data_IF_717120123301
#
_entry.id   IF_717120123301
#
_cell.length_a   1.000
_cell.length_b   1.000
_cell.length_c   1.000
_cell.angle_alpha   90.00
_cell.angle_beta   90.00
_cell.angle_gamma   90.00
#
_symmetry.space_group_name_H-M   'P 1'
#
loop_
_entity.id
_entity.type
_entity.pdbx_description
1 polymer ?
#
# COMPACT_ATOMS: atom_id res chain seq x y z
N UNK A 1 51.05 -94.48 8.07
CA UNK A 1 51.03 -94.38 9.23
C UNK A 1 52.40 -93.19 9.16
N UNK A 2 51.90 -92.05 10.05
CA UNK A 2 53.04 -91.28 10.26
C UNK A 2 54.20 -90.48 9.42
N UNK A 3 54.95 -89.45 10.46
CA UNK A 3 55.65 -88.48 9.82
C UNK A 3 55.82 -87.98 8.30
N UNK A 4 56.38 -86.89 7.84
CA UNK A 4 56.90 -85.76 8.70
C UNK A 4 56.32 -84.05 8.68
N UNK A 5 56.86 -83.38 9.13
CA UNK A 5 56.27 -82.10 9.39
C UNK A 5 57.53 -81.20 9.42
N UNK A 6 56.92 -79.96 9.09
CA UNK A 6 58.14 -78.64 9.87
C UNK A 6 59.06 -78.59 9.13
N UNK A 7 59.67 -77.65 8.12
CA UNK A 7 60.94 -77.49 7.46
C UNK A 7 61.01 -75.85 6.70
N UNK A 8 60.48 -74.80 7.51
CA UNK A 8 60.72 -73.19 6.85
C UNK A 8 60.08 -72.72 7.97
N UNK A 9 61.42 -72.38 8.88
CA UNK A 9 61.09 -71.10 9.83
C UNK A 9 62.47 -70.69 10.55
N UNK A 10 63.82 -70.55 9.94
CA UNK A 10 64.71 -70.11 10.26
C UNK A 10 65.60 -69.35 9.77
N UNK A 11 65.54 -69.30 8.40
CA UNK A 11 66.03 -67.81 7.79
C UNK A 11 66.14 -66.67 8.07
N UNK A 12 64.60 -66.55 7.99
CA UNK A 12 63.70 -64.74 7.88
C UNK A 12 64.70 -64.32 9.45
N UNK A 13 64.95 -64.50 10.76
CA UNK A 13 65.86 -63.54 11.46
C UNK A 13 67.19 -63.25 11.97
N UNK A 14 67.87 -63.41 11.41
CA UNK A 14 69.11 -63.33 11.06
C UNK A 14 69.13 -62.13 10.65
N UNK A 15 69.03 -62.16 9.22
CA UNK A 15 69.12 -60.81 8.44
C UNK A 15 68.80 -59.77 9.32
N UNK A 16 67.76 -59.31 9.97
CA UNK A 16 67.22 -58.62 10.82
C UNK A 16 68.21 -57.85 11.97
N UNK A 17 68.64 -58.91 12.39
CA UNK A 17 69.24 -58.70 13.79
C UNK A 17 70.79 -57.99 13.35
N UNK A 18 71.16 -58.74 11.84
CA UNK A 18 72.58 -57.79 11.51
C UNK A 18 72.43 -56.39 11.25
N UNK A 19 71.14 -55.73 10.69
CA UNK A 19 70.80 -54.67 9.44
C UNK A 19 70.98 -53.46 11.10
N UNK A 20 69.88 -54.44 11.90
CA UNK A 20 70.03 -53.20 13.25
C UNK A 20 70.81 -52.83 13.97
N UNK A 21 71.85 -53.80 14.58
CA UNK A 21 73.14 -52.85 14.85
C UNK A 21 73.75 -52.08 14.55
N UNK A 22 74.11 -51.78 13.12
CA UNK A 22 74.54 -51.20 12.28
C UNK A 22 74.02 -49.34 12.21
N UNK A 23 72.90 -49.74 12.29
CA UNK A 23 71.89 -48.21 12.73
C UNK A 23 72.02 -47.65 13.55
N UNK A 24 72.23 -48.13 15.00
CA UNK A 24 72.06 -47.78 16.56
C UNK A 24 73.06 -46.31 16.84
N UNK A 25 74.68 -46.68 16.24
CA UNK A 25 75.08 -45.42 16.22
C UNK A 25 74.63 -43.94 15.85
N UNK A 26 73.99 -44.16 14.59
CA UNK A 26 73.90 -43.40 13.56
C UNK A 26 72.01 -42.90 13.92
N UNK A 27 71.57 -43.66 14.51
CA UNK A 27 70.28 -43.05 14.95
C UNK A 27 70.36 -42.33 16.65
N UNK A 28 71.53 -42.33 17.47
CA UNK A 28 71.64 -42.12 18.85
C UNK A 28 72.27 -40.14 18.18
N UNK A 29 73.37 -39.88 17.25
CA UNK A 29 73.22 -38.85 16.68
C UNK A 29 72.48 -37.92 15.90
N UNK A 30 71.03 -38.91 15.25
CA UNK A 30 70.44 -38.16 13.90
C UNK A 30 69.42 -38.13 15.28
N UNK A 31 68.95 -38.55 16.30
CA UNK A 31 67.58 -38.40 16.94
C UNK A 31 68.31 -37.39 17.41
N UNK A 32 69.16 -36.21 18.26
CA UNK A 32 69.16 -34.86 18.56
C UNK A 32 68.56 -33.91 17.27
N UNK A 33 69.05 -33.85 16.24
CA UNK A 33 68.56 -32.87 15.08
C UNK A 33 67.10 -33.26 14.68
N UNK A 34 66.67 -34.40 14.92
CA UNK A 34 65.21 -34.93 14.88
C UNK A 34 64.21 -34.31 15.77
N UNK A 35 64.68 -34.52 16.95
CA UNK A 35 64.32 -33.83 18.02
C UNK A 35 64.13 -32.73 18.30
N UNK A 36 65.18 -31.41 17.74
CA UNK A 36 65.41 -29.87 17.16
C UNK A 36 64.01 -29.57 16.41
N UNK A 37 64.47 -30.07 14.89
CA UNK A 37 63.81 -30.47 13.82
C UNK A 37 62.11 -30.71 14.29
N UNK A 38 61.48 -31.46 14.78
CA UNK A 38 60.30 -31.54 15.78
C UNK A 38 60.41 -30.27 16.10
N UNK A 39 60.23 -30.01 17.00
CA UNK A 39 60.35 -28.60 17.82
C UNK A 39 60.47 -27.64 16.91
N UNK A 40 60.94 -27.13 16.12
CA UNK A 40 61.05 -25.90 14.91
C UNK A 40 60.05 -26.23 14.21
N UNK A 41 59.47 -27.54 13.78
CA UNK A 41 58.38 -27.81 13.03
C UNK A 41 56.90 -27.77 13.86
N UNK A 42 56.98 -27.70 15.32
CA UNK A 42 55.78 -27.58 15.95
C UNK A 42 56.07 -26.30 15.99
N UNK A 43 57.04 -25.23 16.79
CA UNK A 43 57.15 -23.94 17.25
C UNK A 43 56.33 -22.95 15.71
N UNK A 44 57.03 -23.96 14.46
CA UNK A 44 56.41 -23.31 13.27
C UNK A 44 55.04 -23.11 12.99
N UNK A 45 54.48 -24.88 13.48
CA UNK A 45 52.77 -24.69 12.75
C UNK A 45 52.45 -24.13 14.79
N UNK A 46 52.66 -23.96 15.66
CA UNK A 46 52.16 -23.09 16.75
C UNK A 46 52.15 -21.57 16.31
N UNK A 47 53.04 -20.91 15.39
CA UNK A 47 53.18 -19.79 14.87
C UNK A 47 51.67 -19.33 13.83
N UNK A 48 52.04 -20.34 13.38
CA UNK A 48 51.20 -20.44 11.99
C UNK A 48 49.38 -20.43 12.48
N UNK A 49 49.69 -21.03 13.92
CA UNK A 49 48.12 -21.86 13.79
C UNK A 49 46.90 -20.91 13.80
N UNK A 50 46.82 -18.85 14.44
CA UNK A 50 45.95 -17.85 14.15
C UNK A 50 45.86 -18.04 12.34
N UNK A 51 46.95 -18.30 11.46
CA UNK A 51 46.55 -17.91 10.30
C UNK A 51 46.17 -19.22 9.68
N UNK A 52 45.95 -20.78 9.93
CA UNK A 52 45.91 -21.88 9.56
C UNK A 52 43.73 -22.10 9.84
N UNK A 53 43.64 -21.62 10.99
CA UNK A 53 42.30 -21.73 11.55
C UNK A 53 41.56 -20.67 11.80
N UNK A 54 40.67 -20.40 11.16
CA UNK A 54 39.60 -19.30 11.03
C UNK A 54 37.88 -19.96 10.91
N UNK A 55 37.69 -19.09 12.31
CA UNK A 55 36.39 -19.07 12.21
C UNK A 55 35.40 -18.50 11.98
N UNK A 56 34.26 -18.77 11.07
CA UNK A 56 33.10 -17.76 10.34
C UNK A 56 31.94 -18.28 11.15
N UNK A 57 31.31 -16.76 11.28
CA UNK A 57 30.37 -17.33 12.75
C UNK A 57 29.40 -16.97 11.96
N UNK A 58 27.55 -17.42 12.52
CA UNK A 58 26.78 -18.35 11.41
C UNK A 58 25.88 -16.51 11.18
N UNK A 59 26.06 -16.41 9.41
CA UNK A 59 25.75 -15.16 9.06
C UNK A 59 26.45 -14.40 8.90
N UNK A 60 27.34 -14.66 8.22
CA UNK A 60 29.08 -14.24 7.91
C UNK A 60 29.19 -15.03 6.24
N UNK A 61 29.36 -15.10 5.53
CA UNK A 61 30.60 -16.03 4.78
C UNK A 61 31.66 -15.42 3.56
N UNK A 62 32.52 -16.34 3.80
CA UNK A 62 34.05 -16.29 3.63
C UNK A 62 34.72 -16.68 1.91
N UNK A 63 35.15 -15.36 1.41
CA UNK A 63 35.85 -15.91 0.02
C UNK A 63 37.39 -16.11 0.13
N UNK A 64 37.89 -16.86 -0.05
CA UNK A 64 39.37 -17.02 -0.20
C UNK A 64 39.95 -16.98 -1.29
N UNK A 65 40.69 -15.58 -0.45
CA UNK A 65 42.09 -15.61 -1.81
C UNK A 65 43.55 -16.10 -1.72
N UNK A 66 43.85 -16.94 -2.49
CA UNK A 66 44.65 -17.91 -3.04
C UNK A 66 45.65 -16.91 -3.22
N UNK A 67 46.97 -16.86 -2.67
CA UNK A 67 48.25 -16.05 -2.99
C UNK A 67 49.23 -17.22 -4.13
N UNK A 68 48.97 -17.98 -4.37
CA UNK A 68 50.44 -19.04 -5.25
C UNK A 68 49.35 -19.65 -5.94
N UNK A 69 47.79 -19.39 -6.27
CA UNK A 69 47.42 -20.49 -7.61
C UNK A 69 45.75 -19.50 -7.16
N UNK A 70 45.14 -19.34 -8.79
CA UNK A 70 43.95 -18.87 -9.25
C UNK A 70 43.30 -17.62 -8.48
N UNK A 71 44.44 -17.02 -7.75
CA UNK A 71 43.69 -15.59 -7.39
C UNK A 71 42.46 -15.82 -6.42
N UNK A 72 41.05 -15.50 -6.67
CA UNK A 72 39.73 -15.58 -5.75
C UNK A 72 39.20 -17.36 -6.27
N UNK A 73 38.76 -17.75 -5.32
CA UNK A 73 38.31 -19.12 -4.84
C UNK A 73 36.88 -19.14 -5.12
N UNK A 74 36.17 -19.71 -6.50
CA UNK A 74 34.92 -19.70 -6.73
C UNK A 74 33.76 -20.54 -5.59
N UNK A 75 33.95 -20.80 -4.70
CA UNK A 75 33.81 -21.52 -3.86
C UNK A 75 33.50 -20.48 -2.49
N UNK A 76 32.02 -20.17 -2.16
CA UNK A 76 31.82 -19.51 -1.19
C UNK A 76 31.81 -20.15 0.13
N UNK A 77 32.29 -19.68 1.28
CA UNK A 77 32.73 -20.65 2.50
C UNK A 77 31.24 -19.93 3.13
N UNK A 78 30.77 -21.02 4.17
CA UNK A 78 29.86 -21.14 4.89
C UNK A 78 30.31 -20.71 6.32
N UNK A 79 29.43 -20.47 7.42
CA UNK A 79 29.97 -20.75 8.44
C UNK A 79 30.66 -21.93 9.65
N UNK A 80 31.12 -21.71 10.25
CA UNK A 80 32.10 -23.09 10.97
C UNK A 80 33.68 -22.50 11.01
N UNK A 81 34.63 -23.40 11.62
CA UNK A 81 35.62 -23.64 11.88
C UNK A 81 36.01 -24.16 9.98
N UNK A 82 37.12 -23.27 9.14
CA UNK A 82 37.93 -24.06 8.12
C UNK A 82 39.19 -23.36 8.35
N UNK A 83 39.72 -24.84 7.65
CA UNK A 83 41.19 -25.29 7.85
C UNK A 83 41.55 -24.80 6.58
N UNK A 84 42.45 -23.44 6.25
CA UNK A 84 42.99 -22.83 5.07
C UNK A 84 44.26 -22.82 5.15
N UNK A 85 45.21 -22.84 4.23
CA UNK A 85 46.37 -22.72 3.75
C UNK A 85 47.00 -21.09 4.20
N UNK A 86 47.95 -21.25 5.15
CA UNK A 86 48.00 -19.85 6.06
C UNK A 86 48.69 -18.48 5.18
N UNK A 87 49.00 -18.86 4.10
CA UNK A 87 49.53 -18.10 2.83
C UNK A 87 48.38 -17.78 2.21
N UNK A 88 47.26 -18.06 2.42
CA UNK A 88 45.80 -17.75 1.67
C UNK A 88 44.99 -16.42 3.01
N UNK A 89 44.08 -15.41 2.28
CA UNK A 89 43.49 -15.17 3.22
C UNK A 89 41.85 -15.08 2.74
N UNK A 90 41.44 -15.28 3.55
CA UNK A 90 40.21 -15.30 3.95
C UNK A 90 39.40 -13.76 3.97
N UNK A 91 38.90 -13.38 3.08
CA UNK A 91 38.19 -12.55 3.76
C UNK A 91 36.35 -12.67 4.17
N UNK A 92 36.67 -12.14 4.91
CA UNK A 92 34.84 -12.05 5.66
C UNK A 92 33.65 -11.29 4.97
N UNK A 93 32.39 -11.72 4.55
CA UNK A 93 31.42 -10.93 4.54
C UNK A 93 30.04 -11.28 5.00
N UNK A 94 29.59 -10.16 6.54
CA UNK A 94 27.88 -10.53 6.37
C UNK A 94 27.49 -10.26 5.31
N UNK A 95 26.21 -12.00 5.26
CA UNK A 95 25.52 -11.69 4.61
C UNK A 95 24.03 -11.99 4.88
N UNK A 96 23.68 -11.26 5.86
CA UNK A 96 22.55 -10.81 6.14
C UNK A 96 22.11 -9.73 5.85
N UNK A 97 20.93 -9.04 6.22
CA UNK A 97 20.25 -8.02 5.29
C UNK A 97 21.02 -6.88 5.95
N UNK A 98 21.97 -5.77 5.74
CA UNK A 98 22.00 -4.61 6.10
C UNK A 98 21.33 -3.27 5.93
N UNK A 99 21.19 -2.23 6.56
CA UNK A 99 20.43 -1.04 6.42
C UNK A 99 21.33 -0.10 6.35
N UNK A 100 21.48 0.44 5.63
CA UNK A 100 22.43 2.50 5.38
C UNK A 100 21.35 3.42 4.93
N UNK A 101 21.91 4.07 5.90
CA UNK A 101 20.99 5.71 5.50
C UNK A 101 22.05 6.11 4.89
N UNK A 102 21.33 7.16 3.74
CA UNK A 102 22.29 8.18 3.08
C UNK A 102 21.12 9.68 2.72
N UNK A 103 21.90 10.68 2.80
CA UNK A 103 21.39 11.72 2.82
C UNK A 103 22.23 12.59 1.97
N UNK A 104 21.80 13.05 0.56
CA UNK A 104 22.41 13.51 -0.38
C UNK A 104 21.04 14.61 -1.19
N UNK A 105 21.60 15.54 -2.13
CA UNK A 105 20.77 16.90 -2.56
C UNK A 105 20.55 16.18 -4.44
N UNK A 106 19.20 16.04 -4.93
CA UNK A 106 19.57 16.05 -6.14
C UNK A 106 19.16 17.55 -6.55
N UNK A 107 18.77 17.43 -8.04
CA UNK A 107 18.52 18.47 -8.97
C UNK A 107 17.27 17.89 -9.75
N UNK A 108 16.02 18.71 -9.41
CA UNK A 108 14.88 18.08 -10.10
C UNK A 108 15.04 18.44 -11.63
N UNK A 109 13.96 18.82 -12.62
CA UNK A 109 13.86 18.94 -13.85
C UNK A 109 13.93 20.25 -14.03
N UNK A 110 13.43 21.40 -13.12
CA UNK A 110 13.61 22.61 -13.00
C UNK A 110 14.71 23.42 -12.41
N UNK A 111 15.36 22.81 -11.85
CA UNK A 111 16.73 23.28 -11.75
C UNK A 111 16.76 23.67 -9.43
N UNK A 112 15.53 23.19 -8.91
CA UNK A 112 15.73 23.45 -7.94
C UNK A 112 16.58 22.26 -7.03
N UNK A 113 17.11 22.96 -6.10
CA UNK A 113 17.85 21.40 -5.01
C UNK A 113 16.93 21.18 -3.92
N UNK A 114 16.97 19.26 -4.08
CA UNK A 114 15.56 18.85 -3.56
C UNK A 114 16.77 18.14 -2.55
N UNK A 115 16.94 18.18 -1.34
CA UNK A 115 17.23 16.81 -0.37
C UNK A 115 16.42 15.80 0.06
N UNK A 116 17.04 14.72 0.18
CA UNK A 116 16.52 13.74 0.34
C UNK A 116 17.12 12.33 1.07
N UNK A 117 16.48 12.19 1.86
CA UNK A 117 16.98 11.36 2.87
C UNK A 117 16.25 9.61 2.39
N UNK A 118 17.21 8.50 2.05
CA UNK A 118 16.99 7.50 1.48
C UNK A 118 17.42 6.29 2.64
N UNK A 119 16.71 5.43 2.99
CA UNK A 119 17.43 4.23 3.87
C UNK A 119 17.41 2.72 2.48
N UNK A 120 18.88 2.41 2.55
CA UNK A 120 18.76 1.17 1.59
C UNK A 120 18.74 -0.47 2.05
N UNK A 121 17.89 -1.50 2.12
CA UNK A 121 18.27 -2.46 3.18
C UNK A 121 18.96 -3.56 1.97
N UNK A 122 19.56 -4.11 1.48
CA UNK A 122 20.87 -5.31 1.17
C UNK A 122 21.37 -6.42 1.98
N UNK A 123 21.48 -7.37 0.27
CA UNK A 123 22.90 -8.07 1.11
C UNK A 123 23.63 -8.70 -0.09
N UNK A 124 24.50 -9.57 0.52
CA UNK A 124 25.64 -9.61 -0.72
C UNK A 124 24.80 -11.22 -1.13
N UNK A 125 25.23 -11.28 -2.62
CA UNK A 125 24.33 -12.56 -3.06
C UNK A 125 25.54 -13.87 -2.53
N UNK A 126 24.81 -14.35 -1.69
CA UNK A 126 25.55 -15.57 -1.34
C UNK A 126 26.64 -16.68 -2.47
N UNK A 127 25.81 -16.87 -3.37
CA UNK A 127 26.37 -17.64 -4.58
C UNK A 127 27.29 -17.10 -5.24
N UNK A 128 27.08 -15.60 -5.38
CA UNK A 128 28.12 -14.84 -6.76
C UNK A 128 28.99 -14.03 -5.53
N UNK A 129 29.08 -14.44 -4.48
CA UNK A 129 30.11 -13.29 -3.28
C UNK A 129 31.91 -13.49 -3.71
N UNK A 130 32.36 -14.33 -4.50
CA UNK A 130 33.74 -14.32 -5.12
C UNK A 130 33.53 -13.09 -6.34
N UNK A 131 32.48 -13.34 -7.08
CA UNK A 131 32.43 -12.28 -8.31
C UNK A 131 32.05 -10.75 -7.70
N UNK A 132 31.38 -10.69 -6.50
CA UNK A 132 31.52 -9.38 -5.73
C UNK A 132 32.77 -9.14 -5.28
N UNK A 133 33.41 -9.99 -4.45
CA UNK A 133 34.83 -9.69 -4.11
C UNK A 133 36.11 -9.30 -5.04
N UNK A 134 35.73 -10.08 -6.45
CA UNK A 134 36.91 -9.83 -7.13
C UNK A 134 37.10 -8.64 -8.02
N UNK A 135 35.18 -7.76 -8.39
CA UNK A 135 35.03 -6.74 -8.84
C UNK A 135 35.05 -5.41 -8.14
N UNK A 136 34.79 -5.69 -6.82
CA UNK A 136 34.32 -3.95 -5.92
C UNK A 136 35.16 -4.52 -4.71
N UNK A 137 35.04 -5.83 -4.03
CA UNK A 137 36.20 -5.81 -3.01
C UNK A 137 35.46 -6.15 -1.77
N UNK A 138 35.78 -5.75 -0.53
CA UNK A 138 35.19 -5.57 0.82
C UNK A 138 34.28 -4.57 1.17
N UNK A 139 34.74 -3.23 0.45
CA UNK A 139 34.36 -1.95 0.79
C UNK A 139 33.11 -1.73 0.05
N UNK A 140 32.24 -2.80 -0.71
CA UNK A 140 31.21 -2.91 -1.69
C UNK A 140 30.01 -1.81 -0.77
N UNK A 141 29.95 -1.66 0.31
CA UNK A 141 28.48 -0.55 0.49
C UNK A 141 29.08 0.69 0.10
N UNK A 142 30.38 1.06 0.44
CA UNK A 142 30.20 2.73 0.29
C UNK A 142 30.77 3.21 -1.18
N UNK A 143 31.42 1.93 -1.91
CA UNK A 143 31.91 2.04 -3.20
C UNK A 143 30.43 1.66 -4.14
N UNK A 144 29.74 1.25 -3.68
CA UNK A 144 28.68 0.93 -4.94
C UNK A 144 27.24 1.04 -4.44
N UNK A 145 26.85 -0.10 -3.28
CA UNK A 145 25.56 0.52 -3.00
C UNK A 145 25.32 1.86 -2.46
N UNK A 146 25.62 2.71 -1.97
CA UNK A 146 25.16 3.81 -2.17
C UNK A 146 25.27 4.75 -3.45
N UNK A 147 26.55 4.98 -3.98
CA UNK A 147 26.75 5.42 -5.04
C UNK A 147 25.79 5.10 -6.25
N UNK A 148 25.62 4.23 -6.14
CA UNK A 148 24.63 3.96 -7.20
C UNK A 148 23.24 3.99 -7.10
N UNK A 149 22.51 3.84 -5.63
CA UNK A 149 21.19 3.87 -5.33
C UNK A 149 21.25 5.59 -5.30
N UNK A 150 22.40 6.56 -4.96
CA UNK A 150 22.14 7.94 -5.61
C UNK A 150 22.43 8.10 -6.85
N UNK A 151 22.68 7.28 -8.05
CA UNK A 151 22.60 7.42 -9.23
C UNK A 151 21.28 7.37 -9.58
N UNK A 152 21.06 6.46 -8.97
CA UNK A 152 19.07 5.85 -10.19
C UNK A 152 18.15 6.86 -8.79
N UNK A 153 18.15 7.58 -7.96
CA UNK A 153 17.27 8.37 -7.37
C UNK A 153 17.59 9.44 -8.35
N UNK A 154 19.07 9.67 -8.19
CA UNK A 154 19.26 11.42 -8.90
C UNK A 154 18.56 11.30 -10.71
N UNK A 155 18.77 9.94 -11.12
CA UNK A 155 18.06 9.75 -12.59
C UNK A 155 16.61 10.28 -13.06
N UNK A 156 15.90 9.31 -11.87
CA UNK A 156 14.51 9.52 -11.75
C UNK A 156 14.17 11.04 -10.96
N UNK A 157 14.45 11.48 -9.73
CA UNK A 157 14.23 12.50 -9.34
C UNK A 157 14.59 14.05 -10.28
N UNK A 158 15.32 13.64 -11.06
CA UNK A 158 15.80 14.39 -12.58
C UNK A 158 14.75 14.55 -13.49
N UNK A 159 13.96 13.82 -13.27
CA UNK A 159 12.68 13.81 -14.73
C UNK A 159 11.50 13.94 -14.50
N UNK A 160 11.35 14.84 -12.56
CA UNK A 160 10.00 15.13 -12.54
C UNK A 160 10.28 16.53 -12.20
N UNK A 161 9.08 17.29 -12.02
CA UNK A 161 9.11 18.40 -11.26
C UNK A 161 8.49 18.76 -9.90
N UNK A 162 8.75 19.51 -8.96
CA UNK A 162 8.68 19.46 -7.45
C UNK A 162 7.45 19.02 -7.46
N UNK A 163 6.62 19.99 -8.24
CA UNK A 163 4.77 19.39 -8.00
C UNK A 163 4.39 18.03 -8.08
N UNK A 164 4.73 17.72 -9.61
CA UNK A 164 4.94 16.47 -9.88
C UNK A 164 5.26 15.52 -8.73
N UNK A 165 6.77 15.55 -8.26
CA UNK A 165 7.56 14.66 -6.60
C UNK A 165 6.11 14.74 -5.84
N UNK A 166 5.68 16.09 -5.37
CA UNK A 166 4.47 16.55 -4.29
C UNK A 166 3.66 15.54 -4.47
N UNK A 167 2.69 15.38 -5.62
CA UNK A 167 1.61 14.72 -5.76
C UNK A 167 1.76 13.37 -6.36
N UNK A 168 2.90 12.56 -7.24
CA UNK A 168 2.92 11.66 -7.73
C UNK A 168 3.90 10.50 -6.70
N UNK A 169 4.33 10.74 -5.67
CA UNK A 169 5.39 9.94 -4.77
C UNK A 169 5.10 8.88 -4.72
N UNK A 170 4.37 7.95 -4.97
CA UNK A 170 3.88 6.27 -5.14
C UNK A 170 4.49 5.75 -6.02
N UNK A 171 4.03 6.22 -7.31
CA UNK A 171 4.95 5.90 -8.44
C UNK A 171 6.35 5.96 -8.70
N UNK A 172 6.62 7.16 -8.63
CA UNK A 172 8.08 7.72 -8.61
C UNK A 172 9.21 6.47 -7.62
N UNK A 173 8.30 6.23 -6.37
CA UNK A 173 9.04 5.58 -5.65
C UNK A 173 9.32 4.04 -6.10
N UNK A 174 7.73 3.30 -6.72
CA UNK A 174 8.12 2.17 -7.14
C UNK A 174 9.21 2.27 -8.37
N UNK A 175 9.10 3.06 -9.72
CA UNK A 175 9.91 3.29 -10.38
C UNK A 175 11.59 2.98 -10.08
N UNK A 176 12.07 3.91 -8.85
CA UNK A 176 13.47 3.97 -8.23
C UNK A 176 13.88 2.61 -7.76
N UNK A 177 12.66 1.87 -7.24
CA UNK A 177 12.88 0.75 -6.30
C UNK A 177 12.83 -0.28 -7.54
N UNK A 178 12.16 -0.67 -8.75
CA UNK A 178 12.55 -1.42 -9.75
C UNK A 178 13.73 -1.62 -10.60
N UNK A 179 13.73 -0.15 -10.71
CA UNK A 179 16.03 0.05 -11.77
C UNK A 179 16.54 -0.18 -10.11
N UNK A 180 17.08 0.18 -9.00
CA UNK A 180 17.76 -0.22 -7.89
C UNK A 180 17.71 -1.80 -7.63
N UNK A 181 16.81 -2.59 -7.84
CA UNK A 181 16.52 -3.75 -7.68
C UNK A 181 17.55 -4.33 -8.95
N UNK A 182 17.24 -4.24 -10.42
CA UNK A 182 17.65 -4.59 -11.42
C UNK A 182 19.12 -3.97 -11.71
N UNK A 183 19.83 -2.99 -11.22
CA UNK A 183 21.24 -2.02 -11.38
C UNK A 183 22.28 -3.03 -9.91
N UNK A 184 21.43 -3.03 -8.76
CA UNK A 184 22.53 -3.98 -7.61
C UNK A 184 22.20 -5.53 -7.89
N UNK A 185 21.12 -6.10 -8.39
CA UNK A 185 21.40 -7.42 -8.92
C UNK A 185 22.68 -7.74 -9.88
N UNK A 186 22.39 -6.82 -11.05
CA UNK A 186 23.74 -7.44 -12.06
C UNK A 186 25.15 -7.33 -10.89
N UNK A 187 25.30 -6.69 -10.37
CA UNK A 187 26.24 -6.39 -9.33
C UNK A 187 26.50 -6.94 -7.84
N UNK A 188 26.04 -8.01 -8.45
CA UNK A 188 25.73 -9.29 -7.30
C UNK A 188 25.23 -9.05 -5.59
N UNK A 189 25.00 -7.46 -5.73
CA UNK A 189 23.94 -7.20 -4.38
C UNK A 189 22.39 -7.56 -4.45
N UNK A 190 21.96 -8.28 -3.47
CA UNK A 190 20.23 -8.41 -3.32
C UNK A 190 19.87 -6.79 -2.86
N UNK A 191 19.24 -6.22 -3.21
CA UNK A 191 18.03 -5.23 -2.57
C UNK A 191 16.98 -6.31 -1.64
N UNK A 192 16.94 -5.69 -0.89
CA UNK A 192 15.62 -6.42 0.25
C UNK A 192 14.88 -5.46 0.34
N UNK A 193 14.98 -4.16 0.02
CA UNK A 193 14.01 -2.94 0.54
C UNK A 193 14.80 -1.39 -0.17
N UNK A 194 14.02 -0.45 -0.56
CA UNK A 194 14.10 1.11 -0.21
C UNK A 194 13.36 1.92 -0.61
N UNK A 195 13.91 2.36 0.76
CA UNK A 195 12.76 3.05 1.58
C UNK A 195 13.45 4.42 1.55
N UNK A 196 12.97 5.51 0.33
CA UNK A 196 12.34 7.08 0.83
C UNK A 196 11.77 7.51 2.10
N UNK A 197 12.39 7.80 2.86
CA UNK A 197 12.01 8.32 4.08
C UNK A 197 11.17 9.80 3.77
N UNK A 198 12.28 10.74 3.27
CA UNK A 198 11.79 12.74 3.60
C UNK A 198 12.46 13.05 2.19
N UNK A 199 11.73 13.92 1.68
CA UNK A 199 12.08 14.82 0.70
C UNK A 199 11.90 15.95 0.97
N UNK A 200 12.73 16.59 1.08
CA UNK A 200 12.66 18.24 1.62
C UNK A 200 13.27 19.13 0.07
N UNK A 201 12.07 19.63 -0.04
CA UNK A 201 11.98 20.94 -0.76
C UNK A 201 12.56 22.16 0.37
N UNK A 202 12.91 22.94 -0.44
CA UNK A 202 13.55 24.37 0.46
C UNK A 202 11.64 25.30 0.64
N UNK A 203 11.58 25.57 1.70
CA UNK A 203 10.86 25.97 2.45
C UNK A 203 9.48 26.90 1.31
N UNK A 204 10.21 27.96 1.18
CA UNK A 204 9.60 28.97 0.08
C UNK A 204 8.83 28.60 -1.19
N UNK A 205 9.49 27.03 -1.65
CA UNK A 205 8.74 26.72 -2.42
C UNK A 205 7.53 25.89 -2.12
N UNK A 206 7.57 24.80 -1.32
CA UNK A 206 6.73 23.81 -0.69
C UNK A 206 5.73 24.71 -0.35
N UNK A 207 5.84 26.38 0.24
CA UNK A 207 4.44 26.82 0.78
C UNK A 207 3.69 27.37 -0.39
N UNK A 208 4.96 27.88 -1.87
CA UNK A 208 4.35 28.33 -3.18
C UNK A 208 3.36 27.40 -3.44
N UNK A 209 4.19 26.10 -3.74
CA UNK A 209 2.98 25.04 -4.72
C UNK A 209 1.76 24.42 -3.54
N UNK A 210 1.57 24.66 -2.15
CA UNK A 210 0.80 23.91 -1.27
C UNK A 210 -0.14 25.56 -1.98
N UNK A 211 0.28 26.96 -1.65
CA UNK A 211 -0.72 27.81 -1.73
C UNK A 211 -1.54 27.65 -3.35
N UNK A 212 -0.60 28.01 -4.25
CA UNK A 212 -1.02 27.07 -5.70
C UNK A 212 -2.33 26.32 -5.58
N UNK A 213 -1.75 25.13 -4.85
CA UNK A 213 -2.83 23.81 -5.16
C UNK A 213 -3.81 24.26 -4.12
N UNK A 214 -3.76 25.14 -3.17
CA UNK A 214 -5.23 25.68 -2.01
C UNK A 214 -6.00 26.27 -3.39
N UNK A 215 -5.56 27.26 -4.06
CA UNK A 215 -6.43 28.52 -5.41
C UNK A 215 -6.88 27.00 -6.15
N UNK A 216 -5.90 26.05 -6.69
CA UNK A 216 -6.87 25.58 -7.69
C UNK A 216 -7.78 24.40 -6.99
N UNK A 217 -7.64 23.86 -5.95
CA UNK A 217 -8.71 23.36 -5.50
C UNK A 217 -9.91 24.02 -5.77
N UNK A 218 -9.92 25.31 -5.09
CA UNK A 218 -10.71 26.62 -4.85
C UNK A 218 -11.67 27.18 -6.15
N UNK A 219 -10.40 27.20 -7.09
CA UNK A 219 -11.14 27.49 -8.80
C UNK A 219 -12.00 26.27 -9.13
N UNK A 220 -11.68 25.00 -8.72
CA UNK A 220 -12.05 24.07 -8.86
C UNK A 220 -13.65 23.91 -8.12
N UNK A 221 -13.74 24.15 -6.75
CA UNK A 221 -14.84 24.28 -6.04
C UNK A 221 -15.82 24.90 -6.34
N UNK A 222 -15.47 26.42 -6.91
CA UNK A 222 -16.43 27.16 -7.26
C UNK A 222 -16.92 26.81 -8.94
N UNK A 223 -16.18 26.22 -9.77
CA UNK A 223 -16.83 25.63 -11.08
C UNK A 223 -17.87 24.69 -10.99
N UNK A 224 -17.48 23.77 -9.75
CA UNK A 224 -19.06 22.84 -9.58
C UNK A 224 -20.02 23.61 -8.85
N UNK A 225 -19.68 24.65 -8.32
CA UNK A 225 -20.74 25.30 -7.33
C UNK A 225 -21.71 26.07 -8.39
N UNK A 226 -21.12 27.23 -9.07
CA UNK A 226 -21.18 27.53 -10.39
C UNK A 226 -22.32 26.65 -11.38
N UNK A 227 -21.48 25.59 -11.86
CA UNK A 227 -22.59 24.03 -12.64
C UNK A 227 -23.68 23.96 -11.72
N UNK A 228 -23.87 23.72 -10.21
CA UNK A 228 -24.93 23.41 -9.26
C UNK A 228 -25.61 24.44 -9.43
N UNK A 229 -25.41 25.40 -9.49
CA UNK A 229 -26.68 26.53 -9.70
C UNK A 229 -27.19 26.79 -10.86
N UNK A 230 -26.54 26.54 -12.60
CA UNK A 230 -26.98 26.29 -13.20
C UNK A 230 -28.09 25.17 -13.38
N UNK A 231 -27.80 24.67 -12.40
CA UNK A 231 -28.02 22.84 -12.63
C UNK A 231 -29.78 23.18 -12.02
N UNK A 232 -29.86 23.94 -10.74
CA UNK A 232 -30.82 24.14 -9.80
C UNK A 232 -31.51 24.91 -10.67
N UNK A 233 -31.10 26.42 -11.03
CA UNK A 233 -32.01 27.29 -11.94
C UNK A 233 -33.13 26.62 -13.23
N UNK A 234 -32.58 25.95 -13.81
CA UNK A 234 -32.70 24.97 -14.96
C UNK A 234 -33.84 24.10 -13.96
N UNK A 235 -33.78 23.07 -13.05
CA UNK A 235 -34.97 22.68 -12.47
C UNK A 235 -35.67 23.65 -11.74
N UNK A 236 -35.63 24.79 -11.21
CA UNK A 236 -36.55 25.64 -11.05
C UNK A 236 -37.67 26.09 -12.38
N UNK A 237 -37.05 26.30 -13.29
CA UNK A 237 -37.19 26.51 -15.02
C UNK A 237 -38.65 25.55 -15.13
N UNK A 238 -37.96 24.18 -15.12
CA UNK A 238 -38.68 23.42 -15.70
C UNK A 238 -39.76 23.35 -14.35
N UNK A 239 -39.60 23.33 -13.31
CA UNK A 239 -40.92 23.31 -12.78
C UNK A 239 -42.14 24.53 -12.41
N UNK A 240 -41.61 25.77 -12.50
CA UNK A 240 -42.16 26.75 -13.09
C UNK A 240 -43.32 26.53 -14.48
N UNK A 241 -42.91 26.14 -15.08
CA UNK A 241 -43.33 25.75 -16.83
C UNK A 241 -44.50 24.64 -16.23
N UNK A 242 -43.87 23.54 -15.72
CA UNK A 242 -44.59 22.87 -15.20
C UNK A 242 -46.10 22.89 -14.31
N UNK A 243 -45.90 23.62 -13.19
CA UNK A 243 -46.62 24.35 -12.46
C UNK A 243 -48.04 25.61 -13.08
N UNK A 244 -47.06 26.23 -14.32
CA UNK A 244 -47.91 26.74 -15.13
C UNK A 244 -48.71 26.10 -16.54
N UNK A 245 -47.92 24.91 -17.06
CA UNK A 245 -49.54 24.01 -17.72
C UNK A 245 -50.17 23.55 -16.83
N UNK A 246 -50.09 23.13 -15.29
CA UNK A 246 -50.88 22.14 -15.04
C UNK A 246 -52.24 23.52 -14.14
N UNK A 247 -51.60 24.60 -14.10
CA UNK A 247 -52.51 25.66 -13.84
C UNK A 247 -53.51 25.82 -15.08
N UNK A 248 -52.52 26.10 -16.31
CA UNK A 248 -54.00 26.04 -17.44
C UNK A 248 -54.56 25.12 -17.74
N UNK A 249 -53.81 24.01 -17.89
CA UNK A 249 -55.09 22.34 -18.13
C UNK A 249 -55.90 22.42 -17.16
N UNK A 250 -56.13 22.97 -15.73
CA UNK A 250 -56.94 22.98 -14.59
C UNK A 250 -57.89 23.98 -15.14
N UNK A 251 -57.39 25.26 -15.30
CA UNK A 251 -58.76 26.13 -15.62
C UNK A 251 -59.11 26.04 -17.05
N UNK A 252 -58.76 25.19 -17.94
CA UNK A 252 -59.25 24.77 -19.13
C UNK A 252 -60.22 23.60 -18.67
N UNK A 253 -60.09 22.90 -17.60
CA UNK A 253 -61.50 21.72 -16.98
C UNK A 253 -62.65 22.42 -16.14
N UNK A 254 -61.99 23.76 -15.59
CA UNK A 254 -63.00 24.38 -14.51
C UNK A 254 -63.85 25.14 -14.78
N UNK A 255 -64.60 24.41 -15.57
CA UNK A 255 -66.29 24.82 -15.87
C UNK A 255 -67.38 24.84 -14.55
N UNK A 256 -67.94 26.25 -14.96
CA UNK A 256 -68.87 26.75 -14.07
C UNK A 256 -70.04 25.58 -13.38
N UNK A 257 -70.20 25.06 -13.73
CA UNK A 257 -70.62 23.50 -13.63
C UNK A 257 -69.98 22.20 -13.41
N UNK A 258 -68.81 22.13 -13.44
CA UNK A 258 -67.86 20.84 -12.87
C UNK A 258 -67.38 21.85 -11.40
N UNK A 259 -66.86 23.16 -10.94
CA UNK A 259 -66.82 24.06 -10.09
C UNK A 259 -68.10 23.44 -9.15
N UNK A 260 -69.60 23.93 -9.79
CA UNK A 260 -70.94 23.65 -9.19
C UNK A 260 -70.80 22.23 -8.24
N UNK A 261 -70.62 21.09 -9.62
CA UNK A 261 -70.73 19.48 -9.16
C UNK A 261 -69.90 19.33 -7.92
N UNK A 262 -68.74 19.74 -8.13
CA UNK A 262 -67.21 19.72 -7.04
C UNK A 262 -67.87 20.14 -5.66
N UNK A 263 -68.54 21.64 -5.41
CA UNK A 263 -69.28 22.22 -4.47
C UNK A 263 -70.30 21.09 -3.77
N UNK A 264 -71.20 20.62 -4.77
CA UNK A 264 -72.04 20.04 -4.54
C UNK A 264 -71.12 18.54 -3.68
N UNK A 265 -70.35 17.79 -4.43
CA UNK A 265 -69.50 16.85 -3.81
C UNK A 265 -69.20 16.68 -2.70
N UNK A 266 -67.85 18.19 -2.58
CA UNK A 266 -67.39 18.24 -1.10
C UNK A 266 -68.56 18.47 0.20
N UNK A 267 -69.11 19.54 -0.24
CA UNK A 267 -70.47 19.75 0.97
C UNK A 267 -71.14 18.14 0.89
N UNK A 268 -71.42 17.22 -0.01
CA UNK A 268 -71.68 15.75 0.47
C UNK A 268 -70.98 15.20 1.35
N UNK A 269 -69.46 15.01 0.83
CA UNK A 269 -68.42 14.20 1.35
C UNK A 269 -68.14 14.94 3.09
N UNK A 270 -68.26 15.99 3.11
CA UNK A 270 -68.31 16.16 4.69
C UNK A 270 -69.79 16.40 5.33
N UNK A 271 -70.78 16.39 4.61
CA UNK A 271 -72.21 16.00 5.13
C UNK A 271 -72.19 14.29 5.50
N UNK A 272 -71.10 13.10 5.10
CA UNK A 272 -71.06 12.25 5.62
C UNK A 272 -70.12 12.14 6.39
N UNK A 273 -69.44 13.14 7.20
CA UNK A 273 -68.43 13.03 8.26
C UNK A 273 -69.02 13.18 9.38
N UNK A 274 -68.15 12.38 10.09
CA UNK A 274 -69.01 12.01 11.47
C UNK A 274 -69.30 13.24 12.57
N UNK A 275 -69.05 14.53 11.93
CA UNK A 275 -68.77 15.98 12.94
C UNK A 275 -69.66 17.00 12.31
N UNK A 276 -70.13 16.57 11.20
CA UNK A 276 -70.99 17.91 10.58
C UNK A 276 -72.42 18.14 11.34
N UNK A 277 -72.48 19.10 11.89
CA UNK A 277 -73.80 19.07 12.68
C UNK A 277 -74.77 20.20 12.30
N UNK A 278 -74.73 21.48 11.21
CA UNK A 278 -75.17 21.65 10.64
C UNK A 278 -74.95 22.39 9.19
N UNK A 279 -75.37 22.39 7.97
CA UNK A 279 -74.41 23.50 7.29
C UNK A 279 -75.28 24.43 6.35
N UNK A 280 -75.19 25.34 6.72
CA UNK A 280 -76.32 26.72 5.54
C UNK A 280 -75.88 27.37 4.52
N UNK A 281 -76.89 27.00 3.40
CA UNK A 281 -76.86 27.50 2.12
C UNK A 281 -77.34 28.53 2.22
N UNK A 282 -76.70 29.98 2.53
CA UNK A 282 -77.38 31.12 2.18
C UNK A 282 -77.72 31.92 0.71
N UNK A 283 -78.94 31.85 0.55
CA UNK A 283 -79.56 32.14 -0.82
C UNK A 283 -79.33 33.80 -1.04
N UNK A 284 -78.63 34.08 -1.65
CA UNK A 284 -78.97 35.65 -1.99
C UNK A 284 -77.50 36.37 -2.58
N UNK A 285 -77.46 36.61 -4.25
CA UNK A 285 -76.38 36.02 -5.18
C UNK A 285 -76.17 34.58 -5.47
N UNK A 286 -75.74 34.80 -7.37
CA UNK A 286 -75.19 33.73 -7.88
C UNK A 286 -74.26 32.66 -7.83
N UNK A 287 -74.03 32.94 -7.02
CA UNK A 287 -72.35 31.90 -6.03
C UNK A 287 -72.46 30.88 -4.46
N UNK A 288 -73.00 29.97 -4.78
CA UNK A 288 -73.92 29.20 -3.55
C UNK A 288 -72.50 28.74 -3.03
N UNK A 289 -71.44 29.48 -2.16
CA UNK A 289 -70.60 28.66 -1.38
C UNK A 289 -70.95 29.05 0.13
N UNK A 290 -70.95 27.77 0.72
CA UNK A 290 -71.48 27.23 2.43
C UNK A 290 -70.41 28.40 3.09
N UNK A 291 -71.15 29.21 3.80
CA UNK A 291 -70.73 29.95 5.17
C UNK A 291 -70.54 29.30 6.48
N UNK A 292 -69.10 29.34 6.69
CA UNK A 292 -68.59 29.19 7.75
C UNK A 292 -68.89 30.28 9.07
N UNK A 293 -70.16 29.62 9.78
CA UNK A 293 -70.56 30.19 10.55
C UNK A 293 -69.88 30.38 12.17
N UNK A 294 -68.65 30.93 12.54
CA UNK A 294 -67.70 31.24 13.63
C UNK A 294 -69.03 31.58 15.04
N UNK A 295 -69.65 30.68 15.63
CA UNK A 295 -70.65 31.02 16.61
C UNK A 295 -69.57 30.33 17.67
N UNK A 296 -69.11 31.40 18.32
CA UNK A 296 -68.02 31.62 19.68
C UNK A 296 -67.58 33.10 20.06
N UNK A 297 -68.54 33.27 20.96
CA UNK A 297 -68.85 35.12 21.26
C UNK A 297 -68.20 35.19 22.43
N UNK A 298 -66.74 36.17 22.46
CA UNK A 298 -66.56 36.84 23.75
C UNK A 298 -66.14 38.68 22.85
N UNK A 299 -66.69 39.68 23.07
CA UNK A 299 -66.23 40.76 22.74
C UNK A 299 -65.06 41.91 23.12
N UNK A 300 -63.63 41.68 22.86
CA UNK A 300 -63.04 42.71 22.89
C UNK A 300 -62.74 43.69 22.03
N UNK A 301 -62.07 45.09 22.23
CA UNK A 301 -61.88 46.43 21.65
C UNK A 301 -60.50 46.10 21.13
N UNK A 302 -60.24 46.42 19.58
CA UNK A 302 -59.05 47.32 19.09
C UNK A 302 -59.68 47.92 18.06
N UNK A 303 -59.21 49.06 18.01
CA UNK A 303 -59.45 50.38 17.02
C UNK A 303 -58.13 49.96 15.38
N UNK A 304 -58.15 50.50 14.59
CA UNK A 304 -57.49 50.33 13.56
C UNK A 304 -56.05 51.21 13.97
N UNK A 305 -54.92 50.40 13.03
CA UNK A 305 -54.25 51.70 12.83
C UNK A 305 -53.16 51.22 11.73
N UNK A 306 -52.57 51.90 10.48
CA UNK A 306 -51.00 51.16 9.97
C UNK A 306 -50.12 51.66 10.00
N UNK A 307 -49.24 50.67 10.35
CA UNK A 307 -47.75 51.52 10.45
C UNK A 307 -47.31 49.89 9.86
N UNK A 308 -45.62 50.10 9.20
CA UNK A 308 -44.95 49.04 8.78
C UNK A 308 -44.24 48.46 9.45
N UNK A 309 -43.39 47.00 9.67
CA UNK A 309 -42.60 46.41 10.62
C UNK A 309 -41.56 46.61 9.98
N UNK A 310 -40.57 47.37 10.51
CA UNK A 310 -39.30 47.13 9.49
C UNK A 310 -38.58 45.70 10.11
N UNK A 311 -37.55 45.34 9.09
CA UNK A 311 -36.58 44.22 9.63
C UNK A 311 -35.68 44.34 10.76
N UNK A 312 -35.98 44.67 11.47
CA UNK A 312 -35.25 44.79 12.65
C UNK A 312 -34.99 44.34 14.18
N UNK A 313 -35.12 42.50 14.33
CA UNK A 313 -34.86 41.83 15.08
C UNK A 313 -34.44 40.31 14.52
N UNK A 314 -33.12 40.00 13.93
CA UNK A 314 -32.80 38.54 13.49
C UNK A 314 -31.81 38.52 14.17
N UNK A 315 -31.21 38.91 15.19
CA UNK A 315 -29.37 38.76 15.52
C UNK A 315 -29.83 38.12 16.81
N UNK A 316 -30.83 37.85 17.60
CA UNK A 316 -31.16 37.26 18.92
C UNK A 316 -31.44 35.99 18.88
N UNK A 317 -31.88 35.28 17.75
CA UNK A 317 -32.11 34.07 17.50
C UNK A 317 -31.37 32.88 17.31
N UNK A 318 -29.74 33.82 16.88
CA UNK A 318 -28.62 32.96 16.53
C UNK A 318 -27.63 33.03 17.47
N UNK A 319 -28.02 33.85 18.78
CA UNK A 319 -27.07 34.18 20.01
C UNK A 319 -27.42 32.73 20.87
N UNK A 320 -27.94 32.34 21.13
CA UNK A 320 -28.24 31.40 22.44
C UNK A 320 -27.21 29.88 21.72
N UNK A 321 -27.06 29.79 21.01
CA UNK A 321 -26.49 28.34 20.04
C UNK A 321 -24.89 28.42 20.72
N UNK A 322 -24.37 28.87 21.47
CA UNK A 322 -22.59 29.27 21.06
C UNK A 322 -21.96 29.31 22.47
N UNK A 323 -22.77 29.07 23.64
CA UNK A 323 -21.85 29.25 25.41
C UNK A 323 -22.51 28.36 25.93
N UNK A 324 -22.16 27.26 25.86
CA UNK A 324 -22.17 26.14 27.02
C UNK A 324 -21.21 24.64 26.94
N UNK A 325 -19.81 25.29 27.01
CA UNK A 325 -18.62 24.42 26.83
C UNK A 325 -17.67 24.77 27.87
N UNK A 326 -17.74 25.00 28.83
CA UNK A 326 -16.91 25.37 30.29
C UNK A 326 -17.12 24.77 31.64
N UNK A 327 -16.13 23.71 32.17
CA UNK A 327 -15.59 23.30 33.60
C UNK A 327 -16.53 23.31 34.85
N UNK A 328 -16.49 21.95 34.80
CA UNK A 328 -16.40 21.68 36.76
C UNK A 328 -17.69 20.81 37.11
N UNK A 329 -17.77 20.27 38.07
CA UNK A 329 -16.50 19.20 38.94
C UNK A 329 -17.28 17.74 39.45
N UNK A 330 -16.74 17.08 39.61
CA UNK A 330 -16.51 15.58 40.22
C UNK A 330 -17.54 15.02 40.17
N UNK A 331 -17.90 13.70 40.84
CA UNK A 331 -17.29 12.77 41.20
C UNK A 331 -18.19 10.94 41.17
N UNK A 332 -17.80 9.65 40.60
CA UNK A 332 -16.63 8.96 40.79
C UNK A 332 -16.85 7.57 40.46
N UNK A 333 -15.94 6.81 39.99
CA UNK A 333 -15.94 5.09 40.67
C UNK A 333 -16.33 4.36 39.49
N UNK A 334 -15.93 2.99 39.68
CA UNK A 334 -16.19 1.47 39.13
C UNK A 334 -16.44 1.11 37.33
N UNK A 335 -15.24 0.61 37.08
CA UNK A 335 -15.07 -0.26 36.44
C UNK A 335 -15.37 -0.91 35.28
N UNK A 336 -14.69 -1.24 34.35
CA UNK A 336 -14.47 -2.16 33.52
C UNK A 336 -15.53 -2.36 31.99
N UNK A 337 -15.06 -3.12 31.03
CA UNK A 337 -14.99 -2.84 29.98
C UNK A 337 -16.14 -3.30 28.56
N UNK A 338 -15.27 -2.73 27.30
CA UNK A 338 -16.28 -3.29 26.37
C UNK A 338 -16.05 -4.55 25.59
N UNK A 339 -17.09 -5.68 25.04
CA UNK A 339 -16.68 -6.37 24.30
C UNK A 339 -17.81 -6.58 23.32
N UNK A 340 -17.23 -6.58 21.95
CA UNK A 340 -17.92 -6.82 20.44
C UNK A 340 -18.40 -8.22 20.51
N UNK A 341 -19.79 -8.59 19.59
CA UNK A 341 -20.32 -9.73 18.88
C UNK A 341 -20.22 -10.08 17.92
N UNK A 342 -19.83 -11.03 17.33
CA UNK A 342 -20.02 -11.73 16.04
C UNK A 342 -18.93 -12.78 16.11
N UNK A 343 -19.81 -13.87 14.62
CA UNK A 343 -21.06 -14.70 14.90
C UNK A 343 -20.94 -15.71 15.15
N UNK A 344 -22.11 -16.96 14.82
CA UNK A 344 -22.06 -18.01 15.08
C UNK A 344 -22.63 -18.93 13.89
N UNK A 345 -22.12 -20.20 14.04
CA UNK A 345 -23.04 -21.46 12.76
C UNK A 345 -23.11 -23.09 13.20
N UNK A 346 -24.28 -23.54 12.55
CA UNK A 346 -24.61 -24.83 12.89
C UNK A 346 -23.83 -25.90 14.29
N UNK A 347 -25.22 -26.55 13.64
CA UNK A 347 -25.93 -27.53 14.43
C UNK A 347 -27.39 -28.12 13.65
N UNK A 348 -27.41 -29.76 13.42
CA UNK A 348 -26.84 -30.48 12.97
C UNK A 348 -28.05 -32.01 12.22
N UNK A 349 -27.93 -32.40 10.91
CA UNK A 349 -28.00 -33.75 10.94
C UNK A 349 -29.76 -34.33 10.87
N UNK A 350 -29.83 -35.69 9.97
CA UNK A 350 -31.05 -35.43 9.40
C UNK A 350 -32.26 -35.90 9.21
N UNK A 351 -33.23 -36.50 8.74
CA UNK A 351 -34.63 -37.23 7.97
C UNK A 351 -34.77 -36.59 6.70
N UNK A 352 -35.31 -37.44 6.21
CA UNK A 352 -35.72 -37.75 5.08
C UNK A 352 -37.28 -38.17 4.38
N UNK A 353 -37.80 -38.30 3.50
CA UNK A 353 -38.41 -37.05 2.57
C UNK A 353 -40.16 -37.74 1.85
N UNK A 354 -40.76 -36.65 1.32
CA UNK A 354 -41.89 -36.80 0.64
C UNK A 354 -42.38 -36.16 -0.89
N UNK A 355 -42.11 -36.77 -2.02
CA UNK A 355 -43.61 -36.24 -3.34
C UNK A 355 -43.48 -35.33 -3.39
N UNK A 356 -43.52 -34.89 -4.91
CA UNK A 356 -43.33 -35.59 -6.46
C UNK A 356 -43.72 -34.01 -7.21
N UNK A 357 -43.67 -34.59 -8.63
CA UNK A 357 -44.38 -33.98 -9.65
C UNK A 357 -44.18 -32.46 -9.78
N UNK A 358 -43.89 -31.90 -10.88
CA UNK A 358 -43.83 -32.39 -12.39
C UNK A 358 -42.64 -31.86 -13.18
N UNK A 359 -42.38 -32.43 -13.89
CA UNK A 359 -41.59 -32.72 -15.38
C UNK A 359 -41.45 -30.99 -16.44
N UNK A 360 -40.78 -30.96 -17.25
CA UNK A 360 -39.92 -31.33 -18.53
C UNK A 360 -38.88 -31.06 -18.90
N UNK A 361 -38.15 -31.89 -19.57
CA UNK A 361 -37.05 -31.06 -20.72
C UNK A 361 -35.98 -29.94 -20.99
N UNK A 362 -35.44 -30.12 -21.78
CA UNK A 362 -34.33 -31.24 -22.22
C UNK A 362 -33.15 -30.72 -22.64
N UNK A 363 -32.21 -31.19 -22.01
CA UNK A 363 -30.41 -31.58 -22.90
C UNK A 363 -29.69 -30.88 -23.72
N UNK A 364 -28.67 -31.39 -23.96
CA UNK A 364 -27.60 -30.86 -24.88
C UNK A 364 -26.97 -29.81 -25.22
N UNK A 365 -25.90 -29.71 -24.16
CA UNK A 365 -24.50 -29.17 -24.83
C UNK A 365 -24.02 -29.35 -26.31
N UNK A 366 -23.30 -28.34 -26.83
CA UNK A 366 -22.28 -28.33 -26.76
C UNK A 366 -20.79 -27.13 -27.34
N UNK A 367 -19.86 -27.07 -26.68
CA UNK A 367 -18.57 -26.63 -27.29
C UNK A 367 -18.44 -25.08 -27.59
N UNK A 368 -17.48 -24.33 -26.77
CA UNK A 368 -16.58 -23.42 -27.49
C UNK A 368 -16.04 -23.38 -28.88
N UNK A 369 -16.08 -22.34 -30.01
CA UNK A 369 -14.76 -22.19 -30.95
C UNK A 369 -15.14 -20.72 -31.15
N UNK A 370 -13.79 -19.75 -31.29
CA UNK A 370 -13.22 -18.73 -31.88
C UNK A 370 -13.76 -17.43 -31.52
N UNK A 371 -13.51 -16.38 -30.76
CA UNK A 371 -13.59 -15.56 -30.64
C UNK A 371 -12.20 -14.46 -30.49
N UNK A 372 -12.34 -13.60 -31.89
CA UNK A 372 -11.04 -12.81 -32.45
C UNK A 372 -10.76 -12.86 -33.89
N UNK A 373 -11.42 -11.70 -34.02
CA UNK A 373 -11.53 -10.87 -35.05
C UNK A 373 -12.35 -9.41 -35.50
N UNK A 374 -11.99 -8.48 -35.29
CA UNK A 374 -13.18 -7.23 -35.33
C UNK A 374 -12.52 -6.44 -34.96
N UNK A 375 -12.13 -5.08 -35.07
CA UNK A 375 -12.13 -3.82 -35.07
C UNK A 375 -10.81 -3.26 -35.60
N UNK A 376 -10.45 -3.20 -37.00
CA UNK A 376 -10.29 -2.22 -38.08
C UNK A 376 -10.96 -2.28 -39.38
N UNK A 377 -12.08 -1.65 -39.83
CA UNK A 377 -12.50 -1.32 -40.86
C UNK A 377 -13.90 -0.25 -40.58
N UNK A 378 -13.16 1.32 -40.44
CA UNK A 378 -14.10 2.64 -39.68
C UNK A 378 -13.70 3.71 -40.21
N UNK A 379 -12.39 3.68 -41.11
CA UNK A 379 -11.81 4.89 -41.51
C UNK A 379 -11.95 4.71 -43.50
N UNK A 380 -13.16 4.93 -43.80
CA UNK A 380 -13.03 5.55 -45.57
C UNK A 380 -14.42 5.20 -46.00
N UNK A 381 -14.83 6.47 -45.59
CA UNK A 381 -16.62 7.17 -45.91
C UNK A 381 -16.98 8.45 -45.52
N UNK A 382 -16.98 8.98 -46.79
CA UNK A 382 -18.10 10.56 -46.69
C UNK A 382 -16.47 11.64 -47.15
N UNK A 383 -16.17 11.20 -48.25
CA UNK A 383 -15.43 12.54 -49.02
C UNK A 383 -16.61 12.98 -49.62
N UNK A 384 -17.05 14.56 -49.44
CA UNK A 384 -18.41 15.05 -50.27
C UNK A 384 -17.54 16.35 -50.46
N UNK A 385 -17.98 16.48 -51.83
CA UNK A 385 -17.71 17.90 -52.14
C UNK A 385 -18.73 18.58 -52.46
N UNK A 386 -18.65 19.83 -52.22
CA UNK A 386 -19.61 20.92 -53.09
C UNK A 386 -18.29 22.18 -52.89
N UNK A 387 -18.29 23.02 -53.71
CA UNK A 387 -18.17 24.35 -54.07
C UNK A 387 -17.63 24.97 -53.03
#
# INVERSE_FOLDING_TARGET
>A
MNATASMSSKGNKRWRERFMTRWRPFWRRAKVPLIVLFFIILFLVAYLFHRIFINIYPGEAGVLWKRFDDGVEQRVYGGGLHIINPFNIMYKYEVRVQQRETIFTVLSKNGLLIRVRASVRFSPNRKTLYLLHEYVGPEYIDRVVIPETQAIIRRVLGEYEPDDIYATQGNIIQNIVLMALTELQQRHIVLDDLLIKEIHLPDTVASAIETKLEEEQKALAYTYILEREQLEIQRKQFESLGIQQFQKNVNEGLTPEYLRYQGIRATLELAKSNNAKLVVIGGSGTDGLPLILNTGGEASTAAATNAPVGISNLSSVFASSVKSVGAGVDQSDISTPLTTPAPKTRTSDPSAPTNAILSSTSSAKPSAKNLGEGIEQRQEAIGVAVD
#
